data_IF_745921269813
#
_entry.id   IF_745921269813
#
_cell.length_a   1.000
_cell.length_b   1.000
_cell.length_c   1.000
_cell.angle_alpha   90.00
_cell.angle_beta   90.00
_cell.angle_gamma   90.00
#
_symmetry.space_group_name_H-M   'P 1'
#
loop_
_entity.id
_entity.type
_entity.pdbx_description
1 polymer ?
#
# COMPACT_ATOMS: atom_id res chain seq x y z
N UNK A 1 -31.65 -18.81 31.82
CA UNK A 1 -30.98 -18.43 31.02
C UNK A 1 -29.53 -19.47 30.44
N UNK A 2 -28.83 -19.23 31.77
CA UNK A 2 -27.45 -20.43 31.05
C UNK A 2 -27.93 -21.89 31.12
N UNK A 3 -29.42 -22.04 31.80
CA UNK A 3 -29.19 -23.52 31.38
C UNK A 3 -30.10 -23.85 30.10
N UNK A 4 -30.39 -23.25 29.71
CA UNK A 4 -30.81 -23.04 27.55
C UNK A 4 -29.58 -23.57 26.95
N UNK A 5 -28.63 -23.64 27.07
CA UNK A 5 -27.38 -23.12 26.47
C UNK A 5 -26.92 -24.55 26.55
N UNK A 6 -27.72 -25.25 28.06
CA UNK A 6 -27.17 -26.95 28.01
C UNK A 6 -28.06 -27.52 27.57
N UNK A 7 -29.73 -27.25 27.29
CA UNK A 7 -30.31 -28.02 26.48
C UNK A 7 -30.54 -28.02 24.97
N UNK A 8 -29.71 -27.10 24.56
CA UNK A 8 -29.49 -27.52 22.77
C UNK A 8 -28.96 -25.67 22.23
N UNK A 9 -28.48 -24.54 23.41
CA UNK A 9 -27.75 -23.29 22.76
C UNK A 9 -26.64 -23.77 22.47
N UNK A 10 -25.59 -24.74 22.65
CA UNK A 10 -24.26 -24.83 23.00
C UNK A 10 -23.88 -25.00 21.67
N UNK A 11 -24.81 -25.75 20.36
CA UNK A 11 -24.25 -25.78 18.93
C UNK A 11 -23.95 -24.54 18.03
N UNK A 12 -24.90 -23.39 18.72
CA UNK A 12 -24.56 -22.14 17.71
C UNK A 12 -23.85 -21.34 18.55
N UNK A 13 -23.41 -21.90 19.81
CA UNK A 13 -21.95 -20.70 20.52
C UNK A 13 -20.53 -21.34 19.60
N UNK A 14 -20.98 -22.74 19.89
CA UNK A 14 -20.03 -23.16 18.76
C UNK A 14 -19.46 -22.76 17.74
N UNK A 15 -20.70 -22.74 16.90
CA UNK A 15 -20.46 -21.95 15.42
C UNK A 15 -20.40 -20.42 15.25
N UNK A 16 -20.55 -19.71 16.42
CA UNK A 16 -20.42 -18.52 16.59
C UNK A 16 -18.67 -18.33 16.52
N UNK A 17 -18.38 -19.23 18.12
CA UNK A 17 -16.68 -19.31 18.31
C UNK A 17 -15.68 -19.64 16.91
N UNK A 18 -16.25 -20.50 16.10
CA UNK A 18 -15.35 -21.22 15.25
C UNK A 18 -15.17 -19.47 14.19
N UNK A 19 -16.72 -19.16 13.92
CA UNK A 19 -16.67 -17.90 12.93
C UNK A 19 -15.52 -16.98 13.50
N UNK A 20 -16.08 -16.44 14.80
CA UNK A 20 -14.99 -15.30 15.35
C UNK A 20 -13.50 -15.76 15.50
N UNK A 21 -13.09 -16.99 15.68
CA UNK A 21 -11.89 -17.55 15.85
C UNK A 21 -11.04 -17.32 14.30
N UNK A 22 -11.90 -17.38 13.35
CA UNK A 22 -11.75 -16.91 12.04
C UNK A 22 -11.25 -16.21 11.20
N UNK A 23 -12.00 -15.23 11.92
CA UNK A 23 -12.08 -13.96 11.60
C UNK A 23 -10.95 -12.90 12.05
N UNK A 24 -11.22 -13.61 13.69
CA UNK A 24 -9.64 -13.04 14.17
C UNK A 24 -8.48 -13.00 13.94
N UNK A 25 -8.41 -14.72 13.53
CA UNK A 25 -7.14 -15.47 12.83
C UNK A 25 -6.71 -14.63 11.57
N UNK A 26 -7.68 -14.12 10.77
CA UNK A 26 -7.45 -13.38 9.38
C UNK A 26 -6.84 -12.06 9.62
N UNK A 27 -7.44 -11.33 10.60
CA UNK A 27 -7.41 -10.12 10.57
C UNK A 27 -6.21 -9.83 11.30
N UNK A 28 -5.85 -10.85 12.34
CA UNK A 28 -4.38 -10.58 12.72
C UNK A 28 -3.57 -11.01 12.28
N UNK A 29 -3.64 -11.91 11.00
CA UNK A 29 -2.27 -12.65 9.91
C UNK A 29 -2.64 -11.48 8.98
N UNK A 30 -3.41 -11.13 8.43
CA UNK A 30 -3.37 -9.57 7.01
C UNK A 30 -2.86 -8.37 8.09
N UNK A 31 -2.80 -8.43 8.96
CA UNK A 31 -2.18 -7.19 9.62
C UNK A 31 -0.90 -7.05 9.80
N UNK A 32 -0.38 -8.31 10.57
CA UNK A 32 0.63 -8.77 10.32
C UNK A 32 1.60 -9.19 9.20
N UNK A 33 1.28 -9.59 8.47
CA UNK A 33 1.69 -9.75 6.67
C UNK A 33 2.07 -8.08 6.46
N UNK A 34 1.22 -7.53 6.71
CA UNK A 34 1.51 -6.03 6.40
C UNK A 34 2.25 -5.32 7.04
N UNK A 35 2.90 -5.42 8.41
CA UNK A 35 3.49 -4.77 9.13
C UNK A 35 4.92 -5.49 8.71
N UNK A 36 5.13 -7.13 8.49
CA UNK A 36 6.15 -7.13 8.09
C UNK A 36 7.19 -7.32 6.93
N UNK A 37 6.06 -6.57 5.88
CA UNK A 37 6.18 -6.50 4.70
C UNK A 37 6.93 -4.29 4.91
N UNK A 38 5.92 -3.44 5.15
CA UNK A 38 6.38 -2.52 5.83
C UNK A 38 7.76 -2.39 6.88
N UNK A 39 8.20 -3.52 7.30
CA UNK A 39 9.75 -3.28 8.12
C UNK A 39 11.20 -3.32 7.18
N UNK A 40 10.57 -4.14 5.86
CA UNK A 40 12.14 -4.11 4.65
C UNK A 40 11.76 -3.15 3.78
N UNK A 41 10.82 -2.27 4.04
CA UNK A 41 10.70 -1.24 3.05
C UNK A 41 11.21 0.57 3.28
N UNK A 42 12.04 0.79 2.64
CA UNK A 42 12.99 1.94 2.68
C UNK A 42 11.96 3.19 2.05
N UNK A 43 12.17 4.18 2.86
CA UNK A 43 11.09 5.21 2.81
C UNK A 43 11.41 6.09 1.39
N UNK A 44 10.32 6.24 0.73
CA UNK A 44 10.48 7.07 -0.71
C UNK A 44 11.00 8.32 -0.55
N UNK A 45 11.16 9.36 0.58
CA UNK A 45 11.50 10.13 0.20
C UNK A 45 13.41 10.33 0.74
N UNK A 46 13.70 9.05 1.58
CA UNK A 46 15.16 8.81 1.93
C UNK A 46 15.86 8.32 0.30
N UNK A 47 15.15 7.62 0.01
CA UNK A 47 15.33 6.88 -1.41
C UNK A 47 15.55 7.96 -2.60
N UNK A 48 14.70 8.53 -2.64
CA UNK A 48 14.95 9.91 -3.78
C UNK A 48 15.61 10.94 -3.21
N UNK A 49 16.12 10.99 -2.25
CA UNK A 49 17.36 11.80 -1.69
C UNK A 49 18.71 11.24 -1.97
N UNK A 50 18.73 9.73 -1.57
CA UNK A 50 20.14 9.39 -1.90
C UNK A 50 20.36 9.40 -3.73
N UNK A 51 19.04 8.82 -4.23
CA UNK A 51 19.57 8.94 -5.67
C UNK A 51 19.38 10.43 -6.45
N UNK A 52 19.35 11.33 -5.84
CA UNK A 52 19.52 12.75 -5.86
C UNK A 52 21.03 13.24 -5.88
N UNK A 53 21.60 12.53 -4.79
CA UNK A 53 22.72 12.58 -4.71
C UNK A 53 24.13 11.99 -5.37
N UNK A 54 23.66 10.49 -5.63
CA UNK A 54 24.26 9.83 -6.81
C UNK A 54 23.17 9.18 -7.88
N UNK A 55 23.11 10.18 -8.72
CA UNK A 55 22.04 9.85 -9.70
C UNK A 55 22.69 8.45 -10.46
N UNK A 56 22.32 7.57 -10.88
CA UNK A 56 22.55 6.49 -11.86
C UNK A 56 22.12 7.15 -13.36
N UNK A 57 22.58 6.33 -13.89
CA UNK A 57 22.25 6.41 -15.71
C UNK A 57 20.76 6.82 -15.77
N UNK A 58 20.52 8.26 -15.93
CA UNK A 58 19.44 8.38 -16.68
C UNK A 58 18.77 8.15 -18.67
N UNK A 59 17.82 7.76 -18.45
CA UNK A 59 17.04 7.17 -19.66
C UNK A 59 15.54 8.46 -19.74
N UNK A 60 15.24 9.00 -20.85
CA UNK A 60 14.68 9.73 -21.29
C UNK A 60 13.24 9.14 -21.06
N UNK A 61 11.89 9.89 -20.82
CA UNK A 61 10.99 9.31 -21.05
C UNK A 61 10.33 9.58 -19.03
N UNK A 62 8.99 8.90 -18.88
CA UNK A 62 8.41 8.96 -17.65
C UNK A 62 8.19 7.22 -17.34
N UNK A 63 8.61 7.34 -15.90
CA UNK A 63 8.11 5.70 -15.46
C UNK A 63 7.26 6.09 -14.73
N UNK A 64 6.13 4.89 -14.68
CA UNK A 64 4.90 4.92 -13.85
C UNK A 64 4.86 4.11 -12.22
N UNK A 65 5.56 3.64 -11.28
CA UNK A 65 5.33 2.49 -10.18
C UNK A 65 4.26 2.96 -9.55
N UNK A 66 3.32 2.03 -9.69
CA UNK A 66 2.22 1.73 -8.92
C UNK A 66 2.46 1.25 -7.52
N UNK A 67 1.86 1.48 -6.48
CA UNK A 67 2.08 1.10 -5.22
C UNK A 67 0.73 1.60 -3.78
N UNK A 68 0.87 0.44 -3.10
CA UNK A 68 -0.53 0.83 -2.03
C UNK A 68 0.08 1.93 -0.64
N UNK A 69 1.02 1.74 -0.90
CA UNK A 69 1.92 2.73 0.52
C UNK A 69 2.83 3.63 -0.28
N UNK A 70 2.48 5.18 -0.29
CA UNK A 70 3.31 6.13 -1.24
C UNK A 70 4.47 6.74 -0.49
N UNK A 71 4.12 6.40 1.07
CA UNK A 71 5.19 6.57 1.75
C UNK A 71 6.44 5.64 1.34
N UNK A 72 6.33 4.57 0.98
CA UNK A 72 7.57 3.55 0.87
C UNK A 72 7.64 3.84 -0.38
N UNK A 73 9.07 3.54 -0.98
CA UNK A 73 9.46 3.20 -2.20
C UNK A 73 8.98 1.58 -2.90
N UNK A 74 8.30 1.90 -3.67
CA UNK A 74 7.83 0.35 -4.61
C UNK A 74 8.75 -0.56 -4.93
N UNK A 75 8.10 -1.66 -4.81
CA UNK A 75 9.61 -3.01 -5.06
C UNK A 75 9.88 -2.93 -6.42
N UNK A 76 8.85 -2.44 -7.23
CA UNK A 76 8.99 -2.51 -8.69
C UNK A 76 10.23 -1.48 -9.46
N UNK A 77 10.32 -0.30 -8.45
CA UNK A 77 11.08 0.89 -8.63
C UNK A 77 12.95 0.05 -8.21
N UNK A 78 12.18 -0.56 -6.93
CA UNK A 78 14.00 -1.26 -6.38
C UNK A 78 14.16 -2.37 -7.48
N UNK A 79 13.28 -3.41 -7.57
CA UNK A 79 13.54 -4.16 -8.77
C UNK A 79 14.37 -3.40 -10.12
N UNK A 80 13.96 -2.72 -10.44
CA UNK A 80 14.15 -1.82 -11.69
C UNK A 80 15.46 -1.42 -11.59
N UNK A 81 16.05 -0.38 -10.75
CA UNK A 81 17.12 0.04 -10.31
C UNK A 81 18.25 -1.54 -10.00
N UNK A 82 17.92 -2.46 -9.35
CA UNK A 82 18.66 -3.91 -9.28
C UNK A 82 19.04 -4.37 -10.40
N UNK A 83 18.07 -4.02 -11.26
CA UNK A 83 18.16 -4.84 -12.58
C UNK A 83 18.87 -4.14 -13.57
N UNK A 84 18.46 -2.72 -13.95
CA UNK A 84 18.98 -2.39 -15.20
C UNK A 84 19.43 -1.01 -14.73
N UNK A 85 20.25 -0.78 -13.80
CA UNK A 85 20.72 0.48 -12.94
C UNK A 85 20.25 1.85 -13.77
N UNK A 86 19.28 1.91 -14.26
CA UNK A 86 18.81 2.80 -15.06
C UNK A 86 17.42 3.55 -14.39
N UNK A 87 17.41 4.69 -13.93
CA UNK A 87 16.57 5.27 -13.61
C UNK A 87 16.04 6.77 -14.69
N UNK A 88 14.01 6.79 -15.00
CA UNK A 88 13.98 8.14 -15.92
C UNK A 88 14.19 9.56 -15.17
N UNK A 89 13.98 10.06 -16.12
CA UNK A 89 13.89 11.69 -15.59
C UNK A 89 12.58 11.76 -15.66
N UNK A 90 11.97 11.80 -15.81
CA UNK A 90 10.59 11.05 -14.08
C UNK A 90 9.87 10.38 -13.93
N UNK A 91 9.63 10.13 -12.73
CA UNK A 91 9.35 8.76 -11.86
C UNK A 91 7.92 9.37 -11.19
N UNK A 92 6.80 8.71 -11.32
CA UNK A 92 5.49 9.10 -10.96
C UNK A 92 5.40 7.81 -9.99
N UNK A 93 4.88 8.03 -8.63
CA UNK A 93 4.60 7.15 -7.95
C UNK A 93 3.41 7.01 -7.64
N UNK A 94 2.66 6.61 -7.58
CA UNK A 94 1.04 6.59 -8.27
C UNK A 94 0.20 5.55 -7.16
N UNK A 95 -0.73 5.80 -6.49
CA UNK A 95 -1.97 5.43 -5.62
C UNK A 95 -2.78 5.31 -5.82
N UNK A 96 -3.67 4.34 -5.63
CA UNK A 96 -4.96 4.07 -6.40
C UNK A 96 -5.56 3.88 -5.01
N UNK A 97 -6.76 4.83 -4.51
CA UNK A 97 -7.70 4.90 -3.62
C UNK A 97 -8.76 4.78 -3.30
N UNK A 98 -9.74 3.83 -2.96
CA UNK A 98 -11.25 3.87 -2.91
C UNK A 98 -11.57 4.55 -1.86
N UNK A 99 -12.29 5.31 -2.19
CA UNK A 99 -13.16 6.54 -1.41
C UNK A 99 -14.16 5.85 -0.53
N UNK A 100 -14.56 5.99 0.42
CA UNK A 100 -16.09 5.13 0.70
C UNK A 100 -17.56 6.03 0.84
N UNK A 101 -17.30 6.94 -0.53
CA UNK A 101 -18.14 7.46 -0.82
C UNK A 101 -18.82 6.98 -2.27
N UNK A 102 -19.96 7.08 -2.81
CA UNK A 102 -20.15 7.08 -3.93
C UNK A 102 -20.07 7.84 -5.33
N UNK A 103 -19.92 8.96 -4.94
CA UNK A 103 -19.13 10.28 -6.03
C UNK A 103 -17.94 10.94 -5.46
N UNK A 104 -16.69 11.04 -5.75
CA UNK A 104 -15.42 12.14 -5.80
C UNK A 104 -15.77 12.86 -6.14
N UNK A 105 -15.64 14.45 -5.99
CA UNK A 105 -15.33 15.60 -6.32
C UNK A 105 -14.58 15.49 -7.61
N UNK A 106 -14.15 16.14 -8.68
CA UNK A 106 -13.05 16.26 -9.40
C UNK A 106 -11.87 16.75 -8.90
N UNK A 107 -12.08 17.79 -7.70
CA UNK A 107 -10.53 18.56 -6.97
C UNK A 107 -10.31 17.66 -6.30
N UNK A 108 -10.72 16.27 -5.76
CA UNK A 108 -10.21 15.33 -4.67
C UNK A 108 -10.01 14.25 -5.83
N UNK A 109 -10.01 14.09 -7.08
CA UNK A 109 -9.58 12.88 -7.39
C UNK A 109 -8.15 12.40 -7.59
N UNK A 110 -7.84 13.69 -7.76
CA UNK A 110 -6.19 13.81 -8.11
C UNK A 110 -5.74 14.29 -7.48
N UNK A 111 -4.81 13.86 -6.07
CA UNK A 111 -3.70 14.40 -5.75
C UNK A 111 -2.30 14.60 -6.53
N UNK A 112 -1.42 15.64 -6.13
CA UNK A 112 0.06 15.09 -7.06
C UNK A 112 0.97 16.26 -6.07
N UNK A 113 2.13 15.52 -5.72
CA UNK A 113 3.28 15.69 -4.77
C UNK A 113 4.38 15.82 -5.51
N UNK A 114 5.17 16.91 -5.75
CA UNK A 114 6.32 16.75 -6.10
C UNK A 114 7.48 16.73 -4.87
N UNK A 115 8.15 15.34 -5.31
CA UNK A 115 9.17 15.03 -3.90
C UNK A 115 10.88 15.53 -3.91
N UNK A 116 10.93 15.87 -5.55
CA UNK A 116 12.00 16.06 -5.78
C UNK A 116 12.10 16.28 -7.84
N UNK A 117 12.54 16.57 -8.21
CA UNK A 117 13.00 17.16 -9.69
C UNK A 117 12.86 15.37 -10.57
N UNK A 118 13.54 14.37 -9.86
CA UNK A 118 12.67 13.19 -10.85
C UNK A 118 12.23 12.54 -9.90
N UNK A 119 11.55 12.39 -8.57
CA UNK A 119 10.26 12.03 -8.33
C UNK A 119 9.01 13.04 -8.05
N UNK A 120 7.97 12.61 -8.57
CA UNK A 120 6.36 12.77 -8.20
C UNK A 120 5.92 11.61 -7.48
N UNK A 121 4.91 12.06 -6.74
CA UNK A 121 3.87 11.35 -5.69
C UNK A 121 2.80 11.73 -6.53
N UNK A 122 1.37 10.87 -6.53
CA UNK A 122 0.22 11.02 -7.37
C UNK A 122 -0.82 9.92 -6.75
N UNK A 123 -1.46 10.61 -6.16
CA UNK A 123 -2.52 9.93 -5.33
C UNK A 123 -4.00 10.10 -6.17
N UNK A 124 -4.97 8.84 -6.83
CA UNK A 124 -5.88 8.40 -7.56
C UNK A 124 -6.58 8.05 -6.78
N UNK A 125 -7.91 9.22 -6.33
CA UNK A 125 -9.19 8.54 -5.70
C UNK A 125 -10.22 8.30 -6.62
N UNK A 126 -10.96 7.26 -6.47
CA UNK A 126 -12.19 6.50 -6.89
C UNK A 126 -13.24 6.19 -5.98
N UNK A 127 -14.99 6.60 -6.29
CA UNK A 127 -15.74 5.92 -6.00
C UNK A 127 -16.65 7.98 -5.84
#
# INVERSE_FOLDING_TARGET
>A
NIVKVFEGGWASLAIAAVIVMTMWTWIRGTRYLFDKTRRNEIPLDFLAGNLLKRKPQLMSGTAVFLTSDPASAPTALMHSLKHYKVLHEQNVILSVVTAQQPVVPDSDRVKMETINELFMRVTLTFG
#
